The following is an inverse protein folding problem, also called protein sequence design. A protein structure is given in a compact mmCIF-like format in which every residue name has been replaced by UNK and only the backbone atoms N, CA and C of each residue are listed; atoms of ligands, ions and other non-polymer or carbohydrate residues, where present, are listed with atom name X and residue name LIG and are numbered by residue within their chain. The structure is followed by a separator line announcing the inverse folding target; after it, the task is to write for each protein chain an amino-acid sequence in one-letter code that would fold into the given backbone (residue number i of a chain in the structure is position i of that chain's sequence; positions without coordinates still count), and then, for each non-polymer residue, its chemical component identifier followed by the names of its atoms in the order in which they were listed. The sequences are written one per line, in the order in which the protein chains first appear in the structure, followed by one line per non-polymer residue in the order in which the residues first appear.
data_IF_765650160660
#
_entry.id   IF_765650160660
#
_cell.length_a   1.000
_cell.length_b   1.000
_cell.length_c   1.000
_cell.angle_alpha   90.00
_cell.angle_beta   90.00
_cell.angle_gamma   90.00
#
_symmetry.space_group_name_H-M   'P 1'
#
loop_
_entity.id
_entity.type
_entity.pdbx_description
1 polymer ?
#
# COMPACT_ATOMS: atom_id res chain seq x y z
N UNK A 1 0.72 30.92 10.99
CA UNK A 1 2.01 30.64 10.10
C UNK A 1 2.59 29.25 10.62
N UNK A 2 2.17 28.09 10.03
CA UNK A 2 3.00 26.74 9.69
C UNK A 2 4.52 27.45 9.19
N UNK A 3 5.49 27.59 9.83
CA UNK A 3 6.65 27.52 8.95
C UNK A 3 7.25 25.99 8.83
N UNK A 4 6.64 25.03 7.83
CA UNK A 4 7.13 23.93 7.30
C UNK A 4 9.26 23.95 7.56
N UNK A 5 9.89 23.84 8.13
CA UNK A 5 11.36 23.40 8.15
C UNK A 5 11.60 22.56 7.14
N UNK A 6 11.54 22.72 5.59
CA UNK A 6 12.18 21.72 5.20
C UNK A 6 13.67 20.97 5.51
N UNK A 7 13.36 20.14 6.35
CA UNK A 7 14.57 19.34 6.47
C UNK A 7 15.19 18.96 5.33
N UNK A 8 16.77 19.43 5.68
CA UNK A 8 18.01 18.76 4.51
C UNK A 8 17.52 17.17 4.19
N UNK A 9 16.80 16.81 3.21
CA UNK A 9 16.44 15.52 3.24
C UNK A 9 17.73 14.56 2.20
N UNK A 10 18.63 15.68 1.64
CA UNK A 10 19.52 14.97 0.63
C UNK A 10 20.51 14.00 0.96
N UNK A 11 20.74 14.08 2.30
CA UNK A 11 21.33 12.40 3.22
C UNK A 11 20.88 11.05 3.58
N UNK A 12 19.18 11.54 3.37
CA UNK A 12 18.19 10.07 3.72
C UNK A 12 17.54 9.14 2.74
N UNK A 13 18.43 8.59 2.47
CA UNK A 13 17.11 7.30 1.61
C UNK A 13 16.35 7.14 1.61
N UNK A 14 15.60 7.58 0.92
CA UNK A 14 13.86 7.05 1.01
C UNK A 14 13.38 5.90 0.26
N UNK A 15 12.45 5.07 0.79
CA UNK A 15 11.84 3.78 0.40
C UNK A 15 10.32 4.25 0.31
N UNK A 16 9.81 3.62 -1.29
CA UNK A 16 8.56 4.11 -1.70
C UNK A 16 7.77 2.82 -1.51
N UNK A 17 7.19 2.47 -0.22
CA UNK A 17 6.71 0.93 0.59
C UNK A 17 5.26 0.92 -0.54
N UNK A 18 5.13 1.88 -1.80
CA UNK A 18 3.85 1.46 -2.50
C UNK A 18 3.63 1.99 -4.11
N UNK A 19 3.90 0.95 -4.53
CA UNK A 19 3.57 1.50 -6.36
C UNK A 19 2.95 0.03 -6.94
N UNK A 20 2.70 0.67 -7.89
CA UNK A 20 1.90 -0.45 -8.72
C UNK A 20 2.72 -0.32 -10.16
N UNK A 21 3.12 -1.37 -10.60
CA UNK A 21 4.23 -1.67 -11.53
C UNK A 21 3.45 -2.64 -12.59
N UNK A 22 2.40 -2.41 -13.38
CA UNK A 22 1.46 -2.93 -14.02
C UNK A 22 1.52 -2.53 -15.51
N UNK A 23 1.32 -3.72 -16.54
CA UNK A 23 1.42 -3.10 -17.78
C UNK A 23 -0.27 -3.12 -18.73
N UNK A 24 -1.06 -3.01 -17.84
CA UNK A 24 -2.48 -3.10 -18.20
C UNK A 24 -2.76 -1.73 -19.02
N UNK A 25 -4.08 -1.15 -19.60
CA UNK A 25 -4.31 -0.71 -20.13
C UNK A 25 -4.81 0.93 -18.99
N UNK A 26 -5.47 0.20 -18.06
CA UNK A 26 -5.60 1.64 -16.86
C UNK A 26 -4.59 1.95 -16.44
N UNK A 27 -3.40 1.15 -16.29
CA UNK A 27 -2.09 2.04 -15.77
C UNK A 27 -1.16 3.04 -16.20
N UNK A 28 -1.51 2.98 -18.20
CA UNK A 28 -0.94 3.59 -18.56
C UNK A 28 -1.93 5.44 -18.59
N UNK A 29 -3.33 5.02 -18.78
CA UNK A 29 -3.97 6.20 -18.88
C UNK A 29 -4.47 7.06 -17.68
N UNK A 30 -3.83 6.83 -16.63
CA UNK A 30 -3.48 7.10 -15.39
C UNK A 30 -2.14 7.65 -15.14
N UNK A 31 -1.20 7.29 -15.97
CA UNK A 31 0.06 7.72 -15.62
C UNK A 31 -0.06 9.18 -16.83
N UNK A 32 -0.60 9.04 -17.75
CA UNK A 32 -1.13 9.89 -18.58
C UNK A 32 -1.80 10.82 -17.83
N UNK A 33 -2.73 10.81 -17.14
CA UNK A 33 -3.35 11.53 -16.56
C UNK A 33 -3.01 12.58 -15.48
N UNK A 34 -1.44 11.76 -14.75
CA UNK A 34 -0.55 12.24 -14.18
C UNK A 34 0.29 13.50 -14.50
N UNK A 35 0.10 13.24 -15.83
CA UNK A 35 1.48 13.98 -16.81
C UNK A 35 2.66 13.05 -16.74
N UNK A 36 2.35 11.75 -16.47
CA UNK A 36 4.33 10.91 -16.77
C UNK A 36 4.05 9.76 -17.32
N UNK A 37 4.67 8.81 -17.68
CA UNK A 37 4.96 7.86 -18.32
C UNK A 37 4.65 6.68 -17.46
N UNK A 38 4.00 5.50 -17.63
CA UNK A 38 3.78 4.34 -17.21
C UNK A 38 4.96 3.18 -17.23
N UNK A 39 6.51 3.55 -17.27
CA UNK A 39 7.59 2.61 -17.38
C UNK A 39 8.68 2.80 -16.50
N UNK A 40 9.18 1.55 -16.09
CA UNK A 40 10.19 0.86 -15.62
C UNK A 40 11.45 2.53 -15.85
N UNK A 41 11.77 2.93 -16.74
CA UNK A 41 12.80 3.56 -16.99
C UNK A 41 12.24 5.23 -17.01
N UNK A 42 11.06 5.56 -17.02
CA UNK A 42 10.61 7.01 -16.32
C UNK A 42 10.77 6.70 -14.77
N UNK A 43 10.28 5.86 -14.01
CA UNK A 43 10.20 5.15 -12.64
C UNK A 43 12.03 5.87 -12.16
N UNK A 44 12.72 4.98 -13.01
CA UNK A 44 13.96 4.75 -12.40
C UNK A 44 14.66 6.17 -12.09
N UNK A 45 14.40 7.11 -13.55
CA UNK A 45 14.70 8.43 -13.77
C UNK A 45 14.61 9.31 -12.56
N UNK A 46 13.02 9.44 -12.16
CA UNK A 46 12.25 9.59 -11.10
C UNK A 46 13.28 9.53 -9.76
N UNK A 47 12.82 8.05 -9.34
CA UNK A 47 13.81 8.01 -8.48
C UNK A 47 15.15 8.50 -7.95
N UNK A 48 16.18 8.37 -9.08
CA UNK A 48 17.45 8.80 -8.62
C UNK A 48 17.61 10.72 -8.88
N UNK A 49 16.45 11.10 -9.58
CA UNK A 49 16.04 12.56 -9.28
C UNK A 49 15.87 13.10 -7.64
N UNK A 50 14.75 12.14 -7.00
CA UNK A 50 14.34 12.55 -5.80
C UNK A 50 15.00 11.55 -4.49
N UNK A 51 16.07 10.96 -4.89
CA UNK A 51 16.84 9.95 -3.83
C UNK A 51 16.25 8.95 -3.36
N UNK A 52 14.99 8.29 -4.02
CA UNK A 52 14.28 7.80 -3.61
C UNK A 52 15.59 6.05 -4.07
N UNK A 53 15.82 5.15 -2.97
CA UNK A 53 16.26 4.14 -3.12
C UNK A 53 15.70 2.82 -3.80
N UNK A 54 14.90 2.30 -3.32
CA UNK A 54 13.80 1.38 -3.10
C UNK A 54 12.78 1.62 -3.21
N UNK A 55 11.91 0.66 -3.50
CA UNK A 55 10.34 0.38 -4.12
C UNK A 55 9.66 -1.00 -3.73
N UNK A 56 8.79 -1.16 -3.02
CA UNK A 56 7.85 -2.31 -2.95
C UNK A 56 6.51 -2.16 -3.88
N UNK A 57 6.45 -3.16 -4.79
CA UNK A 57 5.18 -3.36 -6.01
C UNK A 57 4.08 -4.14 -4.90
N UNK A 58 2.95 -3.08 -5.31
CA UNK A 58 1.35 -4.15 -4.68
C UNK A 58 1.30 -4.78 -5.84
N UNK A 59 1.50 -5.67 -6.02
CA UNK A 59 1.01 -6.69 -6.86
C UNK A 59 -0.32 -6.86 -6.97
N UNK A 60 -1.18 -7.29 -8.02
CA UNK A 60 -2.65 -7.40 -7.66
C UNK A 60 -2.56 -8.47 -9.05
N UNK A 61 -1.41 -8.94 -9.71
CA UNK A 61 -1.45 -10.40 -10.45
C UNK A 61 -1.89 -11.76 -10.10
N UNK A 62 -2.00 -12.38 -10.72
CA UNK A 62 -2.85 -14.12 -10.45
C UNK A 62 -1.10 -14.50 -10.11
N UNK A 63 -1.13 -15.42 -8.73
CA UNK A 63 0.22 -15.83 -8.31
C UNK A 63 1.29 -16.54 -9.13
N UNK A 64 0.81 -17.14 -10.13
CA UNK A 64 1.51 -17.96 -11.16
C UNK A 64 1.81 -17.13 -12.22
N UNK A 65 1.02 -15.81 -12.61
CA UNK A 65 2.00 -14.69 -13.82
C UNK A 65 2.46 -13.91 -12.94
N UNK A 66 2.86 -13.64 -11.32
CA UNK A 66 3.88 -12.31 -11.11
C UNK A 66 5.16 -12.65 -11.53
N UNK A 67 5.56 -12.23 -12.22
CA UNK A 67 6.99 -11.71 -12.56
C UNK A 67 7.75 -12.11 -11.24
N UNK A 68 9.10 -12.78 -11.28
CA UNK A 68 10.38 -13.30 -10.27
C UNK A 68 11.11 -12.57 -10.22
N UNK A 69 11.49 -11.97 -11.39
CA UNK A 69 12.95 -10.84 -11.87
C UNK A 69 13.00 -9.47 -12.32
N UNK A 70 12.81 -8.80 -10.49
CA UNK A 70 12.71 -7.55 -10.98
C UNK A 70 14.12 -6.80 -10.51
N UNK A 71 14.13 -5.86 -11.14
CA UNK A 71 15.47 -5.02 -10.73
C UNK A 71 16.45 -4.93 -9.57
N UNK A 72 17.38 -4.93 -9.48
CA UNK A 72 17.57 -4.68 -7.64
C UNK A 72 17.07 -3.70 -6.63
N UNK A 73 16.33 -2.40 -7.17
CA UNK A 73 15.80 -1.59 -6.72
C UNK A 73 14.51 -1.62 -6.08
N UNK A 74 13.54 -2.29 -6.39
CA UNK A 74 12.84 -3.07 -6.38
C UNK A 74 12.39 -4.66 -5.19
N UNK A 75 11.52 -4.53 -4.68
CA UNK A 75 11.09 -5.64 -4.09
C UNK A 75 9.07 -5.75 -4.54
N UNK A 76 8.63 -6.45 -3.83
CA UNK A 76 7.13 -6.61 -4.15
C UNK A 76 6.36 -6.90 -3.02
N UNK A 77 5.40 -6.91 -2.75
CA UNK A 77 4.51 -7.47 -2.09
C UNK A 77 3.67 -8.57 -2.80
N UNK A 78 3.73 -10.07 -2.95
CA UNK A 78 2.81 -10.66 -4.18
C UNK A 78 1.36 -10.49 -3.42
N UNK A 79 0.64 -10.18 -4.64
CA UNK A 79 -0.88 -10.36 -4.26
C UNK A 79 -1.37 -11.55 -4.50
N UNK A 80 -3.01 -11.49 -4.17
CA UNK A 80 -3.65 -11.98 -3.88
C UNK A 80 -4.98 -11.73 -4.91
N UNK A 81 -4.96 -12.13 -6.27
CA UNK A 81 -6.38 -11.42 -6.84
C UNK A 81 -7.30 -12.36 -6.61
N UNK A 82 -8.89 -11.79 -7.37
CA UNK A 82 -10.02 -12.34 -7.20
C UNK A 82 -9.88 -14.01 -7.55
N UNK A 83 -8.93 -14.61 -8.06
CA UNK A 83 -8.89 -15.99 -8.20
C UNK A 83 -8.36 -16.81 -7.91
N UNK A 84 -7.68 -16.27 -7.03
CA UNK A 84 -7.28 -17.42 -6.13
C UNK A 84 -7.53 -18.18 -5.05
N UNK A 85 -9.15 -17.84 -4.91
CA UNK A 85 -9.90 -18.86 -3.70
C UNK A 85 -10.94 -19.91 -4.59
N UNK A 86 -10.25 -19.57 -5.88
CA UNK A 86 -11.15 -20.94 -6.69
C UNK A 86 -10.38 -22.51 -6.67
N UNK A 87 -9.26 -22.36 -6.25
CA UNK A 87 -8.42 -23.81 -5.85
C UNK A 87 -6.76 -23.24 -4.62
N UNK A 88 -7.67 -22.90 -3.17
CA UNK A 88 -6.65 -22.47 -2.11
C UNK A 88 -5.46 -23.35 -2.05
N UNK A 89 -5.88 -24.61 -2.02
CA UNK A 89 -4.46 -25.47 -1.75
C UNK A 89 -3.86 -25.22 -3.07
N UNK A 90 -3.62 -25.15 -4.08
CA UNK A 90 -2.98 -24.40 -5.30
C UNK A 90 -2.47 -22.99 -4.66
N UNK A 91 -3.45 -22.03 -4.60
CA UNK A 91 -2.77 -20.98 -3.84
C UNK A 91 -1.98 -20.49 -2.65
N UNK A 92 -2.30 -21.21 -1.74
CA UNK A 92 -1.39 -21.57 -0.96
C UNK A 92 0.36 -21.83 -1.58
N UNK A 93 0.29 -23.27 -2.24
CA UNK A 93 1.73 -23.47 -2.19
C UNK A 93 1.92 -22.71 -3.02
N UNK A 94 1.46 -21.93 -4.10
CA UNK A 94 2.17 -20.91 -4.57
C UNK A 94 2.44 -19.62 -3.91
N UNK A 95 2.00 -18.89 -3.07
CA UNK A 95 2.02 -18.24 -1.70
C UNK A 95 3.26 -18.41 -1.31
N UNK A 96 3.33 -19.77 -1.04
CA UNK A 96 4.67 -19.84 -0.32
C UNK A 96 6.05 -19.90 -0.96
N UNK A 97 5.90 -20.71 -1.92
CA UNK A 97 6.69 -20.71 -3.05
C UNK A 97 7.44 -18.99 -3.44
N UNK A 98 6.81 -17.98 -3.13
CA UNK A 98 7.07 -16.53 -3.43
C UNK A 98 7.52 -16.17 -2.29
N UNK A 99 7.33 -16.39 -0.90
CA UNK A 99 7.23 -15.92 0.63
C UNK A 99 8.89 -16.42 0.50
N UNK A 100 9.28 -17.58 0.24
CA UNK A 100 10.53 -17.60 0.06
C UNK A 100 11.59 -17.07 -0.25
N UNK A 101 11.07 -16.38 -1.23
CA UNK A 101 12.05 -15.57 -2.20
C UNK A 101 12.44 -13.92 -1.38
N UNK A 102 13.89 -13.84 -1.53
CA UNK A 102 14.09 -12.63 -0.53
C UNK A 102 13.60 -11.24 -1.43
N UNK A 103 13.26 -10.94 -2.38
CA UNK A 103 12.41 -9.80 -3.02
C UNK A 103 10.87 -9.88 -2.72
N UNK A 104 10.69 -11.29 -2.62
CA UNK A 104 8.81 -10.94 -1.74
C UNK A 104 9.11 -10.76 -0.27
N UNK A 105 8.74 -9.41 -0.37
CA UNK A 105 8.84 -9.01 0.97
C UNK A 105 7.74 -8.66 2.26
N UNK A 106 6.63 -9.06 1.49
CA UNK A 106 5.28 -9.14 1.74
C UNK A 106 4.17 -9.75 1.40
N UNK A 107 2.68 -9.22 1.82
CA UNK A 107 1.48 -10.05 0.81
C UNK A 107 0.71 -8.73 0.84
N UNK A 108 -0.46 -8.84 -0.38
CA UNK A 108 -1.45 -7.97 -0.58
C UNK A 108 -2.50 -8.45 -0.90
N UNK A 109 -3.55 -8.05 0.06
CA UNK A 109 -4.83 -8.00 -0.04
C UNK A 109 -5.81 -7.06 -0.56
N UNK A 110 -6.75 -6.96 -1.35
CA UNK A 110 -7.29 -6.45 -2.15
C UNK A 110 -8.80 -6.63 -1.63
N UNK A 111 -9.33 -6.13 0.06
CA UNK A 111 -10.94 -6.36 0.06
C UNK A 111 -11.55 -4.72 -0.21
N UNK A 112 -13.18 -5.32 -0.44
CA UNK A 112 -13.28 -3.79 -1.52
C UNK A 112 -13.59 -4.38 -2.76
N UNK A 113 -12.27 -4.62 -3.66
CA UNK A 113 -12.63 -5.01 -5.01
C UNK A 113 -12.27 -6.97 -4.57
N UNK A 114 -12.33 -7.87 -4.25
CA UNK A 114 -12.37 -8.50 -3.48
C UNK A 114 -13.24 -8.15 -2.77
N UNK A 115 -14.59 -9.20 -3.09
CA UNK A 115 -16.07 -8.88 -1.60
C UNK A 115 -15.88 -9.74 -0.55
N UNK A 116 -14.72 -9.71 0.20
CA UNK A 116 -14.76 -10.65 1.06
C UNK A 116 -13.91 -9.64 2.35
N UNK A 117 -14.64 -9.77 3.43
CA UNK A 117 -13.71 -9.45 4.78
C UNK A 117 -12.38 -10.15 5.27
N UNK A 118 -11.47 -9.52 5.12
CA UNK A 118 -9.87 -9.48 5.80
C UNK A 118 -10.10 -10.53 6.90
N UNK A 119 -10.85 -10.56 7.88
CA UNK A 119 -11.18 -11.21 8.64
C UNK A 119 -11.87 -12.91 7.85
N UNK A 120 -12.54 -13.29 6.83
CA UNK A 120 -12.89 -14.36 6.60
C UNK A 120 -11.83 -15.88 6.65
N UNK A 121 -12.59 -16.71 6.65
CA UNK A 121 -11.96 -18.52 7.39
C UNK A 121 -10.70 -18.60 6.22
N UNK A 122 -10.89 -18.19 5.00
CA UNK A 122 -10.66 -18.04 3.89
C UNK A 122 -9.08 -17.50 4.01
N UNK A 123 -8.84 -16.83 4.58
CA UNK A 123 -7.34 -15.78 4.61
C UNK A 123 -6.74 -16.38 5.91
N UNK A 124 -7.21 -17.44 6.83
CA UNK A 124 -6.23 -17.96 7.80
C UNK A 124 -4.91 -18.45 7.38
N UNK A 125 -4.90 -19.63 6.49
CA UNK A 125 -3.80 -20.03 5.74
C UNK A 125 -2.75 -18.90 5.37
N UNK A 126 -2.94 -17.32 4.82
CA UNK A 126 -2.27 -16.78 4.31
C UNK A 126 -1.74 -16.18 5.74
N UNK A 127 -2.70 -15.69 6.62
CA UNK A 127 -1.65 -15.26 7.81
C UNK A 127 -1.13 -16.08 8.22
N UNK A 128 -0.77 -17.54 8.48
CA UNK A 128 0.19 -18.58 8.92
C UNK A 128 1.21 -18.65 7.83
N UNK A 129 1.24 -18.25 6.53
CA UNK A 129 2.49 -18.20 6.00
C UNK A 129 3.25 -16.86 6.57
N UNK A 130 2.19 -15.48 6.78
CA UNK A 130 3.04 -14.55 7.04
C UNK A 130 3.46 -14.65 8.50
N UNK A 131 2.89 -15.15 9.04
CA UNK A 131 3.80 -15.57 10.32
C UNK A 131 5.16 -16.14 10.06
N UNK A 132 5.17 -17.59 9.56
CA UNK A 132 5.83 -18.38 9.21
C UNK A 132 7.18 -17.66 8.64
N UNK A 133 6.91 -16.79 7.75
CA UNK A 133 7.91 -15.81 7.07
C UNK A 133 8.55 -14.78 7.87
N UNK A 134 7.88 -14.66 8.89
CA UNK A 134 8.11 -12.99 9.01
C UNK A 134 7.59 -12.03 8.09
N UNK A 135 6.76 -11.78 7.60
CA UNK A 135 6.39 -10.85 6.34
C UNK A 135 5.22 -10.40 6.82
N UNK A 136 5.09 -9.01 6.33
CA UNK A 136 4.21 -8.01 7.04
C UNK A 136 2.54 -8.13 5.56
N UNK A 137 1.58 -8.32 5.99
CA UNK A 137 0.40 -8.41 5.27
C UNK A 137 -0.11 -6.57 4.74
N UNK A 138 -0.03 -6.08 3.92
CA UNK A 138 -0.33 -4.93 3.09
C UNK A 138 -2.16 -5.41 2.99
N UNK A 139 -2.98 -4.52 3.45
CA UNK A 139 -4.38 -4.28 3.22
C UNK A 139 -4.61 -3.53 2.26
N UNK A 140 -5.09 -3.23 1.76
CA UNK A 140 -6.04 -2.01 0.44
C UNK A 140 -7.15 -2.06 2.00
N UNK A 141 -7.06 -0.78 2.29
CA UNK A 141 -7.98 -0.16 3.06
C UNK A 141 -8.24 1.43 2.12
N UNK A 142 -9.55 2.02 2.75
CA UNK A 142 -9.93 3.48 2.04
C UNK A 142 -10.67 3.03 1.26
N UNK A 143 -10.67 4.39 -0.13
CA UNK A 143 -11.62 4.58 -0.71
C UNK A 143 -11.15 3.32 -2.00
N UNK A 144 -11.77 3.31 -3.20
CA UNK A 144 -11.69 2.12 -4.12
C UNK A 144 -11.93 3.03 -5.41
N UNK A 145 -11.18 2.63 -6.61
CA UNK A 145 -11.20 3.07 -8.26
C UNK A 145 -12.13 2.47 -8.95
N UNK A 146 -12.94 1.27 -8.14
CA UNK A 146 -13.29 0.93 -9.12
C UNK A 146 -15.24 1.03 -8.60
N UNK A 147 -15.90 1.15 -9.59
CA UNK A 147 -17.44 1.55 -9.27
C UNK A 147 -18.30 0.06 -8.88
N UNK A 148 -17.74 -0.91 -8.90
CA UNK A 148 -18.31 -2.31 -8.60
C UNK A 148 -17.51 -2.84 -6.84
N UNK A 149 -16.92 -2.24 -6.94
CA UNK A 149 -16.17 -2.20 -5.49
C UNK A 149 -16.55 -2.21 -4.33
N UNK A 150 -16.59 -3.16 -2.90
CA UNK A 150 -17.74 -2.24 -1.94
C UNK A 150 -16.43 -2.03 -0.41
N UNK A 151 -17.08 -0.88 -0.29
CA UNK A 151 -16.58 -0.19 0.73
C UNK A 151 -16.08 -0.96 2.04
N UNK A 152 -17.19 -1.40 2.67
CA UNK A 152 -17.16 -1.85 3.55
C UNK A 152 -16.40 -2.84 3.96
N UNK A 153 -15.54 -3.62 2.84
CA UNK A 153 -14.88 -4.45 3.23
C UNK A 153 -13.30 -3.80 3.24
N UNK A 154 -13.10 -2.96 2.47
CA UNK A 154 -12.25 -1.82 2.61
C UNK A 154 -11.87 -0.73 3.93
N UNK A 155 -12.90 -1.05 4.63
CA UNK A 155 -13.19 0.31 5.90
C UNK A 155 -12.23 -0.57 6.72
N UNK A 156 -11.15 0.91 7.36
CA UNK A 156 -9.86 0.07 8.45
C UNK A 156 -10.55 -0.27 9.49
N UNK A 157 -11.18 -0.55 10.27
CA UNK A 157 -12.08 -1.17 11.27
C UNK A 157 -11.72 -2.94 10.95
N UNK A 158 -12.26 -3.25 9.70
CA UNK A 158 -11.72 -4.66 9.80
C UNK A 158 -10.21 -4.55 9.63
N UNK A 159 -8.96 -3.82 9.65
CA UNK A 159 -7.98 -4.99 10.04
C UNK A 159 -7.83 -4.77 11.56
N UNK A 160 -8.59 -4.42 12.30
CA UNK A 160 -8.68 -4.28 13.76
C UNK A 160 -8.93 -5.62 14.15
N UNK A 161 -10.06 -6.73 13.51
CA UNK A 161 -10.05 -7.86 13.84
C UNK A 161 -8.80 -9.20 13.86
N UNK A 162 -8.38 -8.82 12.38
CA UNK A 162 -7.05 -9.52 11.89
C UNK A 162 -6.06 -9.13 13.34
N UNK A 163 -5.92 -7.76 13.27
CA UNK A 163 -4.54 -7.73 14.10
C UNK A 163 -4.60 -8.10 15.30
N UNK A 164 -5.90 -8.22 15.81
CA UNK A 164 -6.27 -8.68 17.86
C UNK A 164 -6.04 -10.59 17.39
N UNK A 165 -6.64 -10.91 16.14
CA UNK A 165 -6.35 -12.62 16.19
C UNK A 165 -4.94 -13.04 16.02
N UNK A 166 -4.08 -12.23 15.18
CA UNK A 166 -2.88 -12.34 14.78
C UNK A 166 -1.87 -11.37 14.95
N UNK A 167 -1.34 -11.67 16.65
CA UNK A 167 -0.61 -10.50 17.04
C UNK A 167 0.96 -10.49 16.83
N UNK A 168 1.28 -11.82 16.01
CA UNK A 168 2.42 -11.95 15.59
C UNK A 168 2.31 -11.48 14.23
N UNK A 169 1.65 -11.43 13.31
CA UNK A 169 1.44 -10.89 11.62
C UNK A 169 1.44 -9.18 11.83
N UNK A 170 2.53 -8.63 11.47
CA UNK A 170 2.09 -7.13 11.28
C UNK A 170 1.33 -6.97 9.98
N UNK A 171 0.36 -5.88 10.25
CA UNK A 171 -0.59 -5.43 9.40
C UNK A 171 -0.49 -4.45 8.65
N UNK A 172 -0.55 -4.03 7.49
CA UNK A 172 0.03 -2.85 6.53
C UNK A 172 -1.62 -2.04 6.12
N UNK A 173 -2.18 -1.21 6.89
CA UNK A 173 -3.05 -0.61 5.94
C UNK A 173 -2.60 0.42 5.09
N UNK A 174 -2.73 0.47 3.66
CA UNK A 174 -2.63 1.45 2.39
C UNK A 174 -3.37 2.32 2.67
N UNK A 175 -2.72 3.33 2.43
CA UNK A 175 -3.73 4.76 2.01
C UNK A 175 -3.54 5.20 3.62
N UNK A 176 -3.51 4.81 4.97
CA UNK A 176 -3.63 5.39 5.91
C UNK A 176 -5.28 5.36 6.04
N UNK A 177 -6.34 4.65 5.55
CA UNK A 177 -7.96 4.04 5.61
C UNK A 177 -8.98 5.84 4.43
N UNK A 178 -8.11 6.13 4.02
CA UNK A 178 -8.29 7.17 3.29
C UNK A 178 -9.77 7.38 2.80
N UNK A 179 -11.37 7.81 2.79
CA UNK A 179 -11.08 9.49 4.00
C UNK A 179 -11.22 8.34 5.17
N UNK A 180 -11.17 8.01 5.61
CA UNK A 180 -11.91 7.41 7.26
C UNK A 180 -10.39 7.60 8.26
N UNK A 181 -10.06 8.64 8.14
CA UNK A 181 -8.40 8.79 8.91
C UNK A 181 -8.57 8.38 10.97
N UNK A 182 -9.73 8.92 11.16
CA UNK A 182 -9.99 8.86 12.42
C UNK A 182 -10.07 7.48 12.89
N UNK A 183 -10.88 6.24 11.80
CA UNK A 183 -10.74 5.03 12.69
C UNK A 183 -9.00 4.60 12.11
N UNK A 184 -8.61 4.53 10.93
CA UNK A 184 -7.49 4.11 10.87
C UNK A 184 -6.29 4.53 11.85
N UNK A 185 -6.49 5.77 12.67
CA UNK A 185 -6.01 6.05 13.58
C UNK A 185 -6.12 5.65 15.09
N UNK A 186 -7.49 4.98 15.06
CA UNK A 186 -7.81 4.40 16.06
C UNK A 186 -7.32 2.53 16.12
N UNK A 187 -7.39 2.05 14.74
CA UNK A 187 -6.80 0.67 14.82
C UNK A 187 -5.43 0.91 15.03
N UNK A 188 -4.97 1.90 14.32
CA UNK A 188 -2.81 1.81 14.81
C UNK A 188 -2.63 1.78 16.16
N UNK A 189 -3.63 2.69 16.61
CA UNK A 189 -3.16 3.61 18.58
C UNK A 189 -3.43 1.82 19.16
N UNK A 190 -4.64 1.76 18.84
CA UNK A 190 -4.76 0.14 19.63
C UNK A 190 -3.83 -0.66 19.72
N UNK A 191 -3.34 -1.11 18.15
CA UNK A 191 -3.12 -2.30 17.77
C UNK A 191 -1.61 -2.42 17.45
N UNK A 192 -0.35 -2.61 18.32
CA UNK A 192 0.96 -2.07 18.04
C UNK A 192 2.02 -3.22 16.68
N UNK A 193 1.15 -4.28 16.22
CA UNK A 193 1.09 -4.94 15.18
C UNK A 193 0.33 -4.34 13.56
N UNK A 194 0.03 -2.93 13.92
CA UNK A 194 -0.49 -2.32 12.52
C UNK A 194 0.19 -1.03 11.92
N UNK A 195 0.80 -1.05 10.84
CA UNK A 195 1.40 0.09 10.51
C UNK A 195 0.50 0.85 9.11
N UNK A 196 0.55 1.90 8.72
CA UNK A 196 0.38 2.20 7.52
C UNK A 196 1.14 3.02 6.62
N UNK A 197 0.64 3.16 5.32
CA UNK A 197 1.32 3.77 4.42
C UNK A 197 0.50 4.96 4.09
N UNK A 198 1.48 6.14 3.63
CA UNK A 198 0.82 6.93 3.04
C UNK A 198 0.03 7.35 1.89
N UNK A 199 0.16 6.56 1.13
CA UNK A 199 0.45 6.36 -0.41
C UNK A 199 -1.25 6.45 -1.22
N UNK A 200 -1.71 6.85 -2.13
CA UNK A 200 -2.67 7.40 -2.77
C UNK A 200 -3.72 8.25 -2.43
N UNK A 201 -3.14 9.60 -1.49
CA UNK A 201 -3.18 10.98 -0.98
C UNK A 201 -3.30 12.13 -1.79
N UNK A 202 -2.41 11.90 -3.01
CA UNK A 202 -2.15 12.14 -4.09
C UNK A 202 -2.48 11.94 -5.22
N UNK A 203 -3.01 12.35 -6.21
CA UNK A 203 -3.43 11.73 -7.58
C UNK A 203 -3.57 12.77 -8.67
N UNK A 204 -3.50 12.17 -9.79
CA UNK A 204 -2.98 13.06 -11.23
C UNK A 204 -2.06 14.30 -11.21
N UNK A 205 -1.89 15.04 -12.05
CA UNK A 205 -1.02 15.91 -11.84
C UNK A 205 -1.46 17.18 -10.87
N UNK A 206 -0.48 17.04 -9.82
CA UNK A 206 -0.47 17.86 -8.84
C UNK A 206 0.33 18.90 -9.11
N UNK A 207 0.50 20.05 -8.51
CA UNK A 207 0.80 21.40 -8.36
C UNK A 207 0.94 21.72 -7.18
N UNK A 208 1.63 21.11 -6.07
CA UNK A 208 1.63 20.98 -4.59
C UNK A 208 1.40 22.58 -3.61
N UNK A 209 1.25 23.67 -4.45
CA UNK A 209 1.49 24.96 -3.82
C UNK A 209 -0.56 24.89 -4.00
N UNK A 210 -0.94 25.05 -5.11
CA UNK A 210 -2.39 24.54 -4.95
C UNK A 210 -3.25 23.96 -4.57
N UNK A 211 -2.47 22.80 -4.98
CA UNK A 211 -3.13 21.28 -3.76
C UNK A 211 -3.30 21.32 -2.35
N UNK A 212 -1.97 22.26 -1.93
CA UNK A 212 -1.89 22.48 -0.23
C UNK A 212 -3.01 23.75 0.05
N UNK A 213 -3.56 24.75 -0.99
CA UNK A 213 -4.75 25.94 -0.88
C UNK A 213 -5.67 25.56 -0.82
N UNK A 214 -6.24 24.29 -1.62
CA UNK A 214 -7.40 23.75 -2.11
C UNK A 214 -8.07 22.96 -1.36
N UNK A 215 -6.57 21.96 -0.77
CA UNK A 215 -7.17 20.70 0.20
C UNK A 215 -6.50 21.08 1.51
N UNK A 216 -6.60 22.27 2.54
CA UNK A 216 -6.20 22.12 3.66
C UNK A 216 -6.75 21.54 4.54
N UNK A 217 -8.33 21.84 4.55
CA UNK A 217 -8.69 21.16 5.78
C UNK A 217 -8.54 19.43 5.45
N UNK A 218 -8.64 18.87 4.25
CA UNK A 218 -8.17 17.95 4.20
C UNK A 218 -6.95 17.43 5.14
N UNK A 219 -5.87 18.00 4.29
CA UNK A 219 -4.51 18.05 5.15
C UNK A 219 -4.74 18.26 6.70
N UNK A 220 -5.39 19.50 7.09
CA UNK A 220 -5.87 19.24 8.62
C UNK A 220 -6.08 18.05 9.16
N UNK A 221 -7.16 17.23 8.78
CA UNK A 221 -7.47 16.46 9.07
C UNK A 221 -6.83 14.81 9.22
N UNK A 222 -5.93 14.85 8.27
CA UNK A 222 -4.99 14.01 7.99
C UNK A 222 -3.83 14.43 9.34
N UNK A 223 -3.44 15.51 9.03
CA UNK A 223 -2.48 15.99 10.41
C UNK A 223 -3.10 15.33 11.69
N UNK A 224 -4.48 16.13 11.57
CA UNK A 224 -4.78 15.58 13.35
C UNK A 224 -4.71 14.40 13.97
N UNK A 225 -4.91 13.67 12.96
CA UNK A 225 -5.66 12.10 13.43
C UNK A 225 -3.94 11.41 13.03
N UNK A 226 -2.67 11.82 12.74
CA UNK A 226 -1.46 11.24 12.63
C UNK A 226 -0.97 11.99 14.11
N UNK A 227 -1.28 13.44 14.21
CA UNK A 227 -0.56 13.54 15.43
C UNK A 227 -1.45 13.05 16.89
N UNK A 228 -2.56 12.50 16.47
CA UNK A 228 -3.46 11.91 17.89
C UNK A 228 -2.22 10.45 18.26
N UNK A 229 -2.06 9.82 16.94
CA UNK A 229 -1.25 8.25 17.46
C UNK A 229 -0.08 8.84 18.24
N UNK A 230 0.74 10.16 17.81
CA UNK A 230 2.36 9.79 18.32
C UNK A 230 3.19 9.09 18.19
N UNK A 231 2.67 8.08 17.23
CA UNK A 231 3.72 7.37 16.69
C UNK A 231 3.82 7.35 14.54
N UNK A 232 5.23 7.89 14.64
CA UNK A 232 5.37 8.23 13.66
C UNK A 232 6.09 7.13 12.93
N UNK A 233 6.61 6.19 13.20
CA UNK A 233 8.07 5.53 12.95
C UNK A 233 7.09 4.27 12.20
N UNK A 234 6.21 3.68 12.77
CA UNK A 234 4.59 3.27 12.22
C UNK A 234 4.02 3.83 10.43
N UNK A 235 4.57 4.98 10.10
CA UNK A 235 4.27 5.62 8.96
C UNK A 235 5.10 5.31 7.83
N UNK A 236 4.27 4.98 6.76
CA UNK A 236 5.42 4.46 5.55
C UNK A 236 5.28 5.45 4.43
N UNK A 237 6.17 6.07 4.12
CA UNK A 237 6.45 6.36 2.90
C UNK A 237 6.08 5.76 1.40
N UNK A 238 4.85 6.18 0.46
CA UNK A 238 4.36 5.20 -0.71
C UNK A 238 3.64 6.82 -2.01
N UNK A 239 3.86 6.55 -2.16
CA UNK A 239 3.34 7.38 -3.90
C UNK A 239 1.94 7.07 -4.49
N UNK A 240 2.26 5.56 -4.61
CA UNK A 240 0.76 4.80 -5.11
C UNK A 240 1.12 5.16 -6.50
N UNK A 241 2.55 5.27 -7.07
CA UNK A 241 3.07 5.08 -8.37
C UNK A 241 1.91 4.31 -9.50
N UNK A 242 1.46 4.54 -10.20
CA UNK A 242 1.44 5.80 -11.14
C UNK A 242 0.56 6.78 -10.96
N UNK A 243 -0.14 6.89 -10.27
CA UNK A 243 -0.96 7.46 -9.79
C UNK A 243 -1.20 9.19 -9.82
N UNK A 244 0.06 9.57 -8.95
CA UNK A 244 0.28 10.64 -8.84
C UNK A 244 1.71 11.16 -10.04
N UNK A 245 2.28 12.18 -10.31
CA UNK A 245 3.50 12.89 -10.92
C UNK A 245 4.61 12.49 -9.74
N UNK A 246 5.63 12.54 -9.81
CA UNK A 246 6.43 11.95 -8.86
C UNK A 246 7.62 13.69 -9.00
#
# INVERSE_FOLDING_TARGET
RFSIALADTSSLRIIDAHIHLHNEPYFYRIAEAAGHENSLEHLQKSYEQYNIAHAIIMSNRALDSEPLDYPAFLSYCVGLDGSWHHSVERAYLLLEKHLQRTNCVGIKLYPGYISRYVSDAIYQPVYELAKQYKKPVAIHTGATASPNALLRYSHPLTVDEVAVEWPEVMFIMCHFGNPWFVDAAAVMDKNPNVAADLSGILEGLVHMPDFFAENRLYLEQLQTWISYMEDYERLLYGTDWPLANI
#
